data_IF_901806237929
#
_entry.id   IF_901806237929
#
_cell.length_a   1.000
_cell.length_b   1.000
_cell.length_c   1.000
_cell.angle_alpha   90.00
_cell.angle_beta   90.00
_cell.angle_gamma   90.00
#
_symmetry.space_group_name_H-M   'P 1'
#
loop_
_entity.id
_entity.type
_entity.pdbx_description
1 polymer ?
#
# COMPACT_ATOMS: atom_id res chain seq x y z
N UNK A 1 12.91 -3.69 -9.15
CA UNK A 1 11.60 -3.06 -8.70
C UNK A 1 12.68 -1.43 -7.84
N UNK A 2 14.03 -1.08 -8.45
CA UNK A 2 14.69 -0.42 -7.89
C UNK A 2 14.68 1.16 -8.32
N UNK A 3 14.18 2.06 -8.83
CA UNK A 3 13.95 3.25 -9.24
C UNK A 3 12.82 3.90 -8.44
N UNK A 4 12.30 3.47 -7.23
CA UNK A 4 11.67 4.05 -6.08
C UNK A 4 12.20 3.73 -4.77
N UNK A 5 13.52 3.14 -5.00
CA UNK A 5 14.22 2.36 -3.29
C UNK A 5 15.03 3.88 -2.64
N UNK A 6 15.58 4.88 -3.43
CA UNK A 6 15.99 5.59 -2.66
C UNK A 6 15.00 6.70 -2.48
N UNK A 7 13.76 7.17 -3.52
CA UNK A 7 12.52 7.50 -2.67
C UNK A 7 11.72 7.34 -1.24
N UNK A 8 11.50 6.14 -1.50
CA UNK A 8 11.34 5.11 0.07
C UNK A 8 12.24 5.55 0.51
N UNK A 9 13.35 4.85 0.60
CA UNK A 9 14.33 6.06 1.84
C UNK A 9 13.91 7.09 2.05
N UNK A 10 13.99 8.02 1.35
CA UNK A 10 13.57 9.42 1.56
C UNK A 10 12.27 9.78 2.01
N UNK A 11 11.16 8.82 1.65
CA UNK A 11 10.06 8.94 2.37
C UNK A 11 10.24 8.43 3.82
N UNK A 12 10.64 7.46 3.67
CA UNK A 12 10.88 6.69 5.48
C UNK A 12 11.61 8.16 6.27
N UNK A 13 12.64 8.66 6.09
CA UNK A 13 13.23 9.39 6.73
C UNK A 13 12.54 10.98 6.47
N UNK A 14 11.78 11.55 5.64
CA UNK A 14 10.84 12.43 5.90
C UNK A 14 9.93 12.16 6.85
N UNK A 15 9.46 11.03 7.15
CA UNK A 15 8.16 10.50 7.89
C UNK A 15 8.73 10.30 9.21
N UNK A 16 10.09 9.57 9.11
CA UNK A 16 10.50 9.85 10.80
C UNK A 16 11.17 11.56 11.30
N UNK A 17 11.88 12.40 10.20
CA UNK A 17 11.48 13.41 10.67
C UNK A 17 10.29 14.22 11.01
N UNK A 18 9.37 14.01 10.73
CA UNK A 18 8.30 14.57 10.93
C UNK A 18 7.40 14.25 12.39
N UNK A 19 7.20 12.86 12.48
CA UNK A 19 6.98 12.28 13.60
C UNK A 19 7.80 12.81 14.51
N UNK A 20 9.08 13.31 14.44
CA UNK A 20 9.92 13.73 15.62
C UNK A 20 9.52 15.19 15.76
N UNK A 21 9.35 16.02 14.91
CA UNK A 21 9.15 17.04 14.68
C UNK A 21 7.66 17.41 15.74
N UNK A 22 6.71 16.75 15.09
CA UNK A 22 5.16 16.37 16.14
C UNK A 22 5.38 16.24 17.52
N UNK A 23 6.26 15.07 17.77
CA UNK A 23 6.22 14.36 19.09
C UNK A 23 6.51 15.89 20.18
N UNK A 24 8.01 16.58 19.34
CA UNK A 24 8.24 17.82 20.18
C UNK A 24 7.56 18.85 20.49
N UNK A 25 6.49 18.79 20.00
CA UNK A 25 5.48 20.23 19.26
C UNK A 25 4.12 19.98 20.39
N UNK A 26 3.69 18.42 20.53
CA UNK A 26 2.66 18.14 20.94
C UNK A 26 3.28 17.72 22.68
N UNK A 27 4.24 17.32 23.03
CA UNK A 27 4.16 16.46 24.19
C UNK A 27 4.13 17.77 25.23
N UNK A 28 4.66 19.55 25.42
CA UNK A 28 3.65 20.08 25.98
C UNK A 28 2.32 20.13 26.73
N UNK A 29 2.06 19.96 25.39
CA UNK A 29 0.17 19.71 25.87
C UNK A 29 0.41 18.53 26.08
N UNK A 30 0.59 17.09 26.00
CA UNK A 30 -0.05 16.39 26.39
C UNK A 30 0.60 15.84 27.59
N UNK A 31 1.67 16.50 28.29
CA UNK A 31 1.66 16.75 29.21
C UNK A 31 0.98 17.26 30.44
N UNK A 32 -0.08 18.58 30.05
CA UNK A 32 -1.17 19.10 30.56
C UNK A 32 -2.26 18.84 30.89
N UNK A 33 -2.46 17.64 29.76
CA UNK A 33 -3.55 17.14 30.18
C UNK A 33 -3.89 15.77 30.75
N UNK A 34 -2.85 16.08 31.69
CA UNK A 34 -3.66 15.11 32.94
C UNK A 34 -3.31 13.28 32.54
N UNK A 35 -3.16 13.07 31.23
CA UNK A 35 -3.44 11.42 30.98
C UNK A 35 -2.21 10.59 31.50
N UNK A 36 -2.70 9.27 31.42
CA UNK A 36 -1.75 8.30 32.09
C UNK A 36 -0.88 8.31 31.42
N UNK A 37 1.07 8.39 32.20
CA UNK A 37 2.27 8.35 31.35
C UNK A 37 2.21 7.18 30.00
N UNK A 38 1.55 6.38 29.97
CA UNK A 38 1.68 5.31 29.12
C UNK A 38 1.10 5.78 27.61
N UNK A 39 0.25 6.51 27.68
CA UNK A 39 -0.37 7.38 26.29
C UNK A 39 0.82 8.75 26.25
N UNK A 40 1.25 9.27 27.34
CA UNK A 40 2.32 10.44 26.93
C UNK A 40 3.89 10.16 26.38
N UNK A 41 4.02 9.19 25.88
CA UNK A 41 4.98 8.83 25.26
C UNK A 41 5.22 8.68 24.00
N UNK A 42 6.46 9.24 23.26
CA UNK A 42 6.55 9.18 22.26
C UNK A 42 6.25 8.07 21.44
N UNK A 43 6.28 6.54 21.58
CA UNK A 43 5.91 5.88 20.90
C UNK A 43 3.86 5.77 20.96
N UNK A 44 3.74 5.80 21.88
CA UNK A 44 2.03 6.18 22.05
C UNK A 44 1.84 7.34 20.78
N UNK A 45 2.55 8.02 20.93
CA UNK A 45 2.14 9.27 20.11
C UNK A 45 2.65 8.75 18.67
N UNK A 46 3.99 8.42 18.17
CA UNK A 46 4.06 7.29 16.83
C UNK A 46 2.61 6.31 16.60
N UNK A 47 2.56 5.72 17.36
CA UNK A 47 1.73 4.91 17.04
C UNK A 47 0.10 5.31 16.65
N UNK A 48 -0.23 6.11 17.47
CA UNK A 48 -1.63 6.83 17.55
C UNK A 48 -1.52 7.90 15.59
N UNK A 49 -0.65 8.66 15.71
CA UNK A 49 0.27 9.39 14.44
C UNK A 49 0.05 8.21 12.73
N UNK A 50 0.05 7.37 12.74
CA UNK A 50 0.35 6.30 12.20
C UNK A 50 -0.71 5.27 12.13
N UNK A 51 -1.58 5.34 13.20
CA UNK A 51 -2.81 4.98 13.40
C UNK A 51 -4.34 5.75 12.41
N UNK A 52 -4.04 6.90 13.27
CA UNK A 52 -4.57 7.81 12.13
C UNK A 52 -3.99 7.77 10.16
N UNK A 53 -2.98 7.84 10.20
CA UNK A 53 -2.59 7.82 8.64
C UNK A 53 -2.81 6.86 7.92
N UNK A 54 -3.36 5.86 8.64
CA UNK A 54 -3.89 4.82 7.97
C UNK A 54 -5.68 3.96 7.98
N UNK A 55 -6.06 4.68 8.61
CA UNK A 55 -7.49 4.34 9.51
C UNK A 55 -8.06 5.17 9.07
N UNK A 56 -8.07 6.95 9.11
CA UNK A 56 -8.85 7.53 9.02
C UNK A 56 -9.50 7.69 7.72
N UNK A 57 -11.33 8.08 7.42
CA UNK A 57 -12.02 7.79 6.43
C UNK A 57 -12.21 9.39 5.94
N UNK A 58 -12.68 9.97 4.89
CA UNK A 58 -12.88 11.35 4.45
C UNK A 58 -14.16 11.24 5.44
N UNK A 59 -14.40 12.56 5.89
CA UNK A 59 -15.17 13.31 6.48
C UNK A 59 -15.48 14.57 6.21
N UNK A 60 -16.47 15.30 5.09
CA UNK A 60 -16.61 16.66 4.57
C UNK A 60 -16.65 17.61 5.44
N UNK A 61 -17.15 17.36 6.90
CA UNK A 61 -16.88 17.87 8.00
C UNK A 61 -15.65 18.17 8.72
N UNK A 62 -14.90 17.48 8.65
CA UNK A 62 -13.25 17.48 9.19
C UNK A 62 -12.30 17.25 8.06
N UNK A 63 -11.44 18.19 7.80
CA UNK A 63 -10.32 17.62 7.06
C UNK A 63 -9.27 17.15 7.46
N UNK A 64 -9.08 16.63 8.85
CA UNK A 64 -8.86 15.61 9.27
C UNK A 64 -9.16 13.94 9.25
N UNK A 65 -10.57 13.94 8.59
CA UNK A 65 -11.18 12.26 8.62
C UNK A 65 -11.61 12.19 9.98
N UNK A 66 -11.90 11.02 9.91
CA UNK A 66 -12.46 10.39 11.14
C UNK A 66 -12.01 9.01 11.21
N UNK A 67 -11.70 8.47 12.17
CA UNK A 67 -11.81 6.59 12.41
C UNK A 67 -13.37 6.23 12.49
N UNK A 68 -13.54 5.14 11.91
CA UNK A 68 -14.72 4.39 11.42
C UNK A 68 -14.99 3.19 11.59
N UNK A 69 -15.22 2.64 13.13
CA UNK A 69 -14.78 1.44 13.52
C UNK A 69 -15.89 0.44 12.62
N UNK A 70 -15.52 -0.84 11.96
CA UNK A 70 -15.46 -1.17 10.95
C UNK A 70 -15.49 -1.48 9.61
N UNK A 71 -15.62 0.29 9.34
CA UNK A 71 -14.90 0.96 7.84
C UNK A 71 -13.66 0.91 7.63
N UNK A 72 -12.75 1.12 8.70
CA UNK A 72 -11.22 1.06 8.68
C UNK A 72 -11.07 -0.44 8.75
N UNK A 73 -11.74 -1.78 8.39
CA UNK A 73 -11.09 -2.94 8.69
C UNK A 73 -10.99 -3.63 7.12
N UNK A 74 -11.48 -3.26 6.15
CA UNK A 74 -11.63 -3.47 5.12
C UNK A 74 -10.22 -2.85 4.24
N UNK A 75 -9.43 -4.28 3.62
CA UNK A 75 -8.28 -4.24 3.06
C UNK A 75 -8.42 -3.32 1.60
N UNK A 76 -7.12 -3.12 0.96
CA UNK A 76 -6.98 -2.00 -0.28
C UNK A 76 -6.97 -2.70 -1.47
N UNK A 77 -7.93 -2.32 -2.43
CA UNK A 77 -7.68 -2.79 -4.13
C UNK A 77 -7.75 -1.58 -4.88
N UNK A 78 -6.58 -1.33 -5.92
CA UNK A 78 -6.64 0.01 -6.71
C UNK A 78 -8.21 0.09 -7.35
N UNK A 79 -8.38 1.33 -7.41
CA UNK A 79 -9.14 1.28 -8.60
C UNK A 79 -9.12 1.06 -9.59
N UNK A 80 -9.73 1.24 -11.01
CA UNK A 80 -9.24 0.75 -12.88
C UNK A 80 -8.07 1.73 -13.09
N UNK A 81 -7.32 0.94 -13.61
CA UNK A 81 -6.08 2.36 -14.15
C UNK A 81 -6.29 3.50 -14.48
N UNK A 82 -5.16 4.47 -14.57
CA UNK A 82 -5.71 5.23 -14.68
C UNK A 82 -5.90 5.57 -17.01
N UNK A 83 -6.20 6.93 -17.18
CA UNK A 83 -5.86 6.87 -18.48
C UNK A 83 -4.82 7.63 -18.86
N UNK A 84 -3.92 7.15 -19.74
CA UNK A 84 -2.96 7.37 -20.05
C UNK A 84 -2.36 8.43 -21.45
N UNK A 85 -1.55 9.22 -21.25
CA UNK A 85 -1.57 10.19 -22.67
C UNK A 85 -1.85 9.08 -23.89
N UNK A 86 -1.52 9.75 -24.95
CA UNK A 86 -1.09 8.85 -25.91
C UNK A 86 -0.22 9.50 -26.71
N UNK A 87 1.11 8.41 -26.97
CA UNK A 87 2.45 8.43 -26.98
C UNK A 87 3.16 7.28 -27.25
N UNK A 88 4.10 7.44 -28.30
CA UNK A 88 4.48 6.44 -29.29
C UNK A 88 3.56 5.87 -30.54
N UNK A 89 4.42 5.09 -31.47
CA UNK A 89 3.85 4.42 -32.55
C UNK A 89 3.30 2.94 -32.30
N UNK A 90 2.75 2.46 -31.54
CA UNK A 90 1.98 1.83 -30.76
C UNK A 90 0.43 1.67 -30.39
N UNK A 91 -0.10 1.75 -31.60
CA UNK A 91 -1.25 1.37 -31.94
C UNK A 91 -2.25 2.40 -31.68
N UNK A 92 -3.23 3.40 -32.29
CA UNK A 92 -5.04 3.35 -32.06
C UNK A 92 -4.93 2.01 -31.30
N UNK A 93 -5.25 1.79 -29.71
CA UNK A 93 -6.25 0.89 -29.93
C UNK A 93 -7.50 1.11 -29.78
N UNK A 94 -7.90 1.53 -30.66
CA UNK A 94 -9.85 1.29 -31.56
C UNK A 94 -10.21 0.37 -29.97
N UNK A 95 -11.39 1.01 -29.47
CA UNK A 95 -11.90 0.61 -28.61
C UNK A 95 -12.09 0.06 -27.53
N UNK A 96 -10.72 0.78 -26.60
CA UNK A 96 -11.03 0.39 -25.30
C UNK A 96 -12.49 0.61 -24.65
N UNK A 97 -13.02 0.26 -24.41
CA UNK A 97 -14.56 0.81 -24.06
C UNK A 97 -14.27 1.46 -23.22
N UNK A 98 -14.87 2.93 -23.41
CA UNK A 98 -15.48 3.62 -21.96
C UNK A 98 -16.17 3.20 -21.38
N UNK A 99 -15.41 2.28 -20.16
CA UNK A 99 -16.15 1.66 -18.88
C UNK A 99 -16.28 2.80 -18.01
N UNK A 100 -17.47 2.69 -18.11
CA UNK A 100 -18.17 3.96 -16.59
C UNK A 100 -17.44 4.35 -16.11
N UNK A 101 -16.90 5.76 -16.42
CA UNK A 101 -15.59 6.51 -15.74
C UNK A 101 -15.63 6.15 -13.82
N UNK A 102 -14.80 5.69 -13.44
CA UNK A 102 -15.29 4.89 -12.65
C UNK A 102 -15.25 6.00 -11.41
N UNK A 103 -16.40 6.32 -11.07
CA UNK A 103 -16.34 7.77 -9.99
C UNK A 103 -15.37 7.85 -9.37
N UNK A 104 -14.46 8.73 -9.38
CA UNK A 104 -13.41 9.18 -8.62
C UNK A 104 -13.59 9.03 -6.98
N UNK A 105 -14.95 8.94 -6.45
CA UNK A 105 -15.28 8.64 -5.11
C UNK A 105 -14.47 7.48 -4.72
N UNK A 106 -14.38 7.40 -2.80
CA UNK A 106 -14.45 6.65 -2.85
C UNK A 106 -14.95 5.53 -2.34
N UNK A 107 -15.29 4.18 -2.34
CA UNK A 107 -16.09 3.33 -1.79
C UNK A 107 -16.77 3.65 -0.26
N UNK A 108 -16.59 5.06 0.25
CA UNK A 108 -17.53 4.89 1.37
C UNK A 108 -17.58 6.85 1.17
N UNK A 109 -18.60 7.30 1.67
CA UNK A 109 -19.19 8.21 1.92
C UNK A 109 -20.31 8.54 3.12
N UNK A 110 -20.25 9.78 3.47
CA UNK A 110 -21.05 10.39 4.59
C UNK A 110 -22.71 10.36 4.20
N UNK A 111 -23.98 10.21 4.61
CA UNK A 111 -24.87 10.43 4.50
C UNK A 111 -25.00 11.30 5.48
N UNK A 112 -24.91 12.84 5.34
CA UNK A 112 -25.60 14.01 6.23
C UNK A 112 -27.00 13.73 6.49
N UNK A 113 -27.85 13.37 6.00
CA UNK A 113 -29.31 13.48 6.68
C UNK A 113 -29.52 12.34 6.96
N UNK A 114 -29.03 11.15 6.65
CA UNK A 114 -29.08 9.75 7.57
C UNK A 114 -28.44 9.68 8.70
N UNK A 115 -27.12 10.49 8.84
CA UNK A 115 -26.47 10.39 9.87
C UNK A 115 -25.19 9.22 9.81
N UNK A 116 -25.10 8.49 8.66
CA UNK A 116 -24.14 7.59 8.70
C UNK A 116 -23.30 7.31 7.52
N UNK A 117 -22.13 6.71 8.05
CA UNK A 117 -21.48 6.51 6.79
C UNK A 117 -21.53 5.10 5.82
N UNK A 118 -21.93 5.31 4.75
CA UNK A 118 -22.50 4.05 3.63
C UNK A 118 -21.08 3.83 3.03
N UNK A 119 -20.90 2.42 3.13
CA UNK A 119 -19.90 1.70 1.70
C UNK A 119 -20.90 0.93 1.38
N UNK A 120 -20.57 1.20 -0.42
CA UNK A 120 -20.77 0.35 -1.31
C UNK A 120 -19.85 -0.58 -2.05
N UNK A 121 -20.25 -1.65 -2.51
CA UNK A 121 -19.39 -2.70 -2.63
C UNK A 121 -19.18 -2.70 -4.43
N UNK A 122 -18.01 -2.34 -4.79
CA UNK A 122 -17.92 -2.00 -6.04
C UNK A 122 -18.00 -3.39 -7.38
N UNK A 123 -18.25 -4.29 -6.48
CA UNK A 123 -18.07 -5.79 -7.47
C UNK A 123 -18.99 -7.09 -6.68
N UNK A 124 -19.58 -7.84 -7.34
CA UNK A 124 -19.79 -8.51 -6.64
C UNK A 124 -18.96 -9.63 -5.74
N UNK A 125 -19.10 -9.94 -4.76
CA UNK A 125 -18.21 -10.84 -3.63
C UNK A 125 -18.69 -12.43 -3.42
N UNK A 126 -18.64 -13.63 -3.73
CA UNK A 126 -18.64 -14.71 -3.52
C UNK A 126 -18.71 -15.09 -1.93
N UNK A 127 -19.29 -15.58 -1.28
CA UNK A 127 -19.04 -16.34 0.07
C UNK A 127 -17.94 -16.57 0.60
N UNK A 128 -17.23 -16.34 1.22
CA UNK A 128 -15.73 -16.87 1.50
C UNK A 128 -14.64 -15.87 1.09
N UNK A 129 -14.97 -15.06 0.30
CA UNK A 129 -14.33 -13.98 -0.63
C UNK A 129 -13.96 -12.86 0.22
N UNK A 130 -12.49 -12.11 0.31
CA UNK A 130 -12.16 -10.75 1.05
C UNK A 130 -13.02 -9.74 0.71
N UNK A 131 -13.64 -9.06 1.20
CA UNK A 131 -14.61 -7.69 0.87
C UNK A 131 -13.26 -6.40 1.20
N UNK A 132 -12.85 -5.70 -0.55
CA UNK A 132 -12.07 -4.83 -0.63
C UNK A 132 -12.28 -3.30 -0.63
N UNK A 133 -11.51 -2.22 -0.34
CA UNK A 133 -11.86 -0.91 -0.63
C UNK A 133 -11.20 -0.11 -1.26
N UNK A 134 -11.12 1.17 -1.99
CA UNK A 134 -10.01 1.94 -2.53
C UNK A 134 -9.47 2.88 -1.43
N UNK A 135 -8.54 3.40 -0.89
CA UNK A 135 -8.22 4.16 -0.36
C UNK A 135 -7.34 5.63 -1.31
N UNK A 136 -8.23 5.08 -2.67
CA UNK A 136 -7.64 5.92 -3.39
C UNK A 136 -6.61 5.70 -4.50
N UNK A 137 -6.42 6.60 -5.37
CA UNK A 137 -5.55 6.40 -6.70
C UNK A 137 -3.71 6.51 -6.17
N UNK A 138 -3.27 5.29 -5.19
CA UNK A 138 -2.05 5.82 -4.94
C UNK A 138 -1.15 5.38 -5.53
N UNK A 139 0.37 5.75 -5.76
CA UNK A 139 1.10 4.99 -6.06
C UNK A 139 2.05 3.86 -4.93
N UNK A 140 2.68 3.04 -4.86
CA UNK A 140 3.48 2.39 -4.37
C UNK A 140 3.97 2.96 -3.30
N UNK A 141 4.56 4.31 -3.22
CA UNK A 141 5.01 5.36 -2.64
C UNK A 141 4.30 5.41 -1.37
N UNK A 142 3.17 5.84 -1.63
CA UNK A 142 2.28 6.69 -0.69
C UNK A 142 1.82 5.49 0.00
N UNK A 143 1.50 4.81 -0.64
CA UNK A 143 0.88 2.92 -0.08
C UNK A 143 2.29 3.08 1.50
N UNK A 144 3.38 2.76 1.27
CA UNK A 144 4.12 2.34 1.57
C UNK A 144 4.31 3.89 3.36
N UNK A 145 4.34 4.46 2.45
CA UNK A 145 4.23 5.91 3.75
C UNK A 145 3.30 6.16 4.42
N UNK A 146 2.05 5.58 3.70
CA UNK A 146 0.76 6.03 5.16
C UNK A 146 0.20 4.57 5.40
N UNK A 147 0.25 3.87 4.77
CA UNK A 147 -0.17 2.49 5.54
C UNK A 147 0.46 1.37 5.54
N UNK A 148 1.82 1.39 5.10
CA UNK A 148 2.92 0.45 5.17
C UNK A 148 2.56 -0.82 4.72
N UNK A 149 2.32 -0.93 3.50
CA UNK A 149 2.49 -1.93 2.59
C UNK A 149 2.50 -1.22 1.02
N UNK A 150 3.16 -2.76 0.15
CA UNK A 150 2.90 -1.88 -1.54
C UNK A 150 2.03 -3.14 -2.20
N UNK A 151 1.60 -2.73 -3.24
CA UNK A 151 1.29 -3.62 -4.11
C UNK A 151 2.03 -4.25 -5.06
N UNK A 152 2.21 -4.97 -5.65
CA UNK A 152 2.96 -6.04 -6.85
C UNK A 152 2.32 -5.64 -8.21
N UNK A 153 1.23 -5.72 -8.51
CA UNK A 153 0.68 -5.39 -9.24
C UNK A 153 -0.17 -3.73 -9.50
N UNK A 154 0.35 -2.84 -9.04
CA UNK A 154 0.28 -1.34 -8.73
C UNK A 154 -0.64 -0.56 -9.96
N UNK A 155 -1.50 -0.42 -11.03
CA UNK A 155 -1.80 0.36 -11.86
C UNK A 155 -1.71 1.47 -11.55
N UNK A 156 -1.66 2.73 -10.28
CA UNK A 156 -1.04 3.64 -10.18
C UNK A 156 0.02 4.03 -9.85
N UNK A 157 1.11 3.23 -9.69
CA UNK A 157 2.48 3.62 -9.57
C UNK A 157 3.18 4.26 -10.44
N UNK A 158 4.36 4.60 -9.73
CA UNK A 158 4.85 5.96 -10.60
C UNK A 158 6.15 6.16 -10.63
N UNK A 159 7.16 6.11 -11.69
CA UNK A 159 8.28 6.32 -11.89
C UNK A 159 9.15 7.54 -11.76
N UNK A 160 9.32 7.66 -10.75
CA UNK A 160 9.79 9.31 -11.09
C UNK A 160 11.02 9.47 -11.59
N UNK A 161 11.21 10.74 -12.43
CA UNK A 161 12.71 11.32 -13.04
C UNK A 161 12.92 12.65 -12.63
N UNK A 162 14.42 12.65 -12.44
CA UNK A 162 14.82 14.08 -12.31
C UNK A 162 14.61 14.81 -13.42
N UNK A 163 14.19 16.10 -13.31
CA UNK A 163 14.05 16.41 -14.46
C UNK A 163 15.60 17.25 -15.22
N UNK A 164 16.26 17.24 -14.11
CA UNK A 164 17.81 17.47 -15.02
C UNK A 164 18.65 16.27 -15.85
N UNK A 165 17.86 15.32 -15.92
CA UNK A 165 17.80 14.02 -16.73
C UNK A 165 17.57 14.65 -18.52
N UNK A 166 16.57 15.37 -18.75
CA UNK A 166 15.64 15.28 -19.62
C UNK A 166 16.83 16.95 -20.30
N UNK A 167 17.88 16.83 -21.30
CA UNK A 167 18.25 17.08 -21.81
C UNK A 167 17.23 18.30 -22.93
N UNK A 168 18.00 18.97 -22.82
CA UNK A 168 17.14 20.06 -24.15
C UNK A 168 15.72 20.93 -23.77
N UNK A 169 15.66 20.00 -22.82
CA UNK A 169 13.91 20.65 -21.92
C UNK A 169 13.84 21.92 -21.36
N UNK A 170 13.56 22.99 -21.62
CA UNK A 170 13.58 24.57 -21.50
C UNK A 170 12.34 25.04 -21.39
N UNK A 171 11.66 26.00 -20.30
CA UNK A 171 12.07 25.48 -19.15
C UNK A 171 12.02 24.52 -18.70
N UNK A 172 12.43 23.89 -17.22
CA UNK A 172 12.72 22.37 -17.01
C UNK A 172 11.23 22.08 -16.54
N UNK A 173 10.79 20.94 -16.47
CA UNK A 173 9.47 20.57 -16.00
C UNK A 173 9.03 20.49 -14.29
N UNK A 174 8.24 20.61 -13.60
CA UNK A 174 8.08 20.30 -12.36
C UNK A 174 8.40 18.83 -11.82
N UNK A 175 9.05 18.90 -10.96
CA UNK A 175 9.52 17.82 -10.37
C UNK A 175 8.29 17.04 -10.02
N UNK A 176 7.22 17.41 -9.90
CA UNK A 176 5.92 16.56 -9.34
C UNK A 176 5.48 15.95 -10.46
N UNK A 177 5.65 16.58 -11.65
CA UNK A 177 4.80 16.68 -12.85
C UNK A 177 5.66 15.60 -13.89
N UNK A 178 7.19 15.02 -13.39
CA UNK A 178 8.29 14.29 -13.91
C UNK A 178 8.42 13.06 -13.69
N UNK A 179 7.15 12.32 -14.36
CA UNK A 179 7.44 10.90 -13.90
C UNK A 179 6.69 9.88 -14.73
N UNK A 180 6.97 8.52 -15.06
CA UNK A 180 6.22 7.39 -15.77
C UNK A 180 5.25 7.03 -14.98
N UNK A 181 4.19 6.12 -15.83
CA UNK A 181 2.92 4.94 -15.57
C UNK A 181 3.93 4.11 -15.43
N UNK A 182 3.49 2.58 -15.18
CA UNK A 182 3.65 1.42 -15.16
C UNK A 182 4.53 0.94 -16.48
N UNK A 183 3.32 1.34 -17.65
CA UNK A 183 3.29 1.14 -18.96
C UNK A 183 4.90 1.62 -19.66
N UNK A 184 5.28 2.53 -19.07
CA UNK A 184 6.55 3.91 -19.66
C UNK A 184 6.02 4.51 -20.29
N UNK A 185 4.89 4.86 -20.31
CA UNK A 185 4.17 6.18 -20.61
C UNK A 185 4.90 7.09 -20.05
N UNK A 186 5.05 8.41 -20.02
CA UNK A 186 4.89 10.00 -19.63
C UNK A 186 3.63 10.00 -18.68
N UNK A 187 3.42 11.07 -17.66
CA UNK A 187 2.29 11.85 -17.14
C UNK A 187 2.03 12.76 -18.33
N UNK A 188 0.75 12.93 -18.45
CA UNK A 188 0.11 14.00 -19.09
C UNK A 188 0.99 15.54 -18.85
N UNK A 189 1.18 16.07 -17.87
CA UNK A 189 2.04 17.47 -17.79
C UNK A 189 3.21 17.30 -18.38
N UNK A 190 3.94 15.82 -17.99
CA UNK A 190 5.63 15.38 -18.48
C UNK A 190 5.30 15.84 -19.95
N UNK A 191 4.43 15.03 -20.34
CA UNK A 191 4.43 15.04 -22.06
C UNK A 191 4.23 15.85 -22.47
N UNK A 192 2.93 17.07 -22.12
CA UNK A 192 2.33 18.09 -22.91
C UNK A 192 3.73 19.22 -22.93
N UNK A 193 4.37 19.23 -21.56
CA UNK A 193 5.65 19.79 -21.36
C UNK A 193 6.98 19.45 -22.19
N UNK A 194 7.03 18.61 -22.46
CA UNK A 194 8.22 17.98 -23.66
C UNK A 194 7.86 18.39 -24.79
N UNK A 195 6.39 17.76 -25.38
CA UNK A 195 5.82 18.65 -26.54
C UNK A 195 6.21 19.95 -27.06
N UNK A 196 6.18 20.89 -25.84
CA UNK A 196 5.91 22.36 -26.17
C UNK A 196 7.51 22.83 -25.98
N UNK A 197 8.29 22.27 -25.44
CA UNK A 197 9.79 22.27 -25.70
C UNK A 197 10.59 21.91 -27.06
N UNK A 198 10.02 20.69 -27.41
CA UNK A 198 10.94 20.43 -28.48
C UNK A 198 9.72 20.63 -29.77
N UNK A 199 8.72 21.45 -30.16
CA UNK A 199 7.90 22.03 -31.29
C UNK A 199 8.72 22.97 -31.89
N UNK A 200 8.84 22.39 -33.14
CA UNK A 200 10.28 23.33 -34.50
C UNK A 200 9.74 24.03 -34.88
N UNK A 201 8.82 24.26 -35.11
CA UNK A 201 7.67 25.15 -35.67
C UNK A 201 7.57 26.44 -34.45
N UNK A 202 7.46 27.89 -34.92
CA UNK A 202 6.74 28.80 -34.41
C UNK A 202 5.71 28.56 -33.12
N UNK A 203 5.31 28.79 -31.72
CA UNK A 203 4.98 28.46 -30.55
C UNK A 203 3.32 28.95 -30.61
N UNK A 204 2.92 28.77 -31.83
CA UNK A 204 1.60 29.04 -32.22
C UNK A 204 0.73 28.35 -31.12
N UNK A 205 -0.63 29.12 -30.51
CA UNK A 205 -1.39 29.36 -30.18
C UNK A 205 -1.83 27.73 -30.03
N UNK A 206 -1.78 27.08 -31.11
CA UNK A 206 -2.57 25.60 -31.67
C UNK A 206 -1.66 24.80 -31.28
N UNK A 207 -0.31 24.91 -31.37
CA UNK A 207 0.79 23.68 -30.45
C UNK A 207 0.31 23.66 -29.25
N UNK A 208 0.08 24.58 -28.77
CA UNK A 208 -0.33 24.09 -27.05
C UNK A 208 -1.26 23.76 -26.65
N UNK A 209 -2.64 23.70 -27.42
CA UNK A 209 -3.83 23.70 -27.41
C UNK A 209 -3.43 21.85 -27.75
N UNK A 210 -2.55 21.57 -28.79
CA UNK A 210 -2.82 20.40 -28.86
C UNK A 210 -2.12 19.44 -28.03
N UNK A 211 -0.74 20.07 -27.68
CA UNK A 211 0.12 19.34 -26.35
C UNK A 211 -0.89 19.31 -25.09
N UNK A 212 -1.74 20.28 -24.50
CA UNK A 212 -2.31 20.11 -23.37
C UNK A 212 -3.64 19.52 -23.69
N UNK A 213 -3.73 19.11 -24.74
CA UNK A 213 -4.83 17.90 -25.06
C UNK A 213 -4.18 16.29 -25.50
N UNK A 214 -3.25 16.23 -25.16
CA UNK A 214 -1.93 15.34 -25.40
C UNK A 214 -1.65 14.70 -26.60
N UNK A 215 -2.09 15.90 -27.90
CA UNK A 215 -2.16 15.25 -29.18
C UNK A 215 -1.06 15.55 -29.52
N UNK A 216 -0.28 14.56 -30.24
CA UNK A 216 1.36 14.97 -31.16
C UNK A 216 1.43 15.67 -31.73
N UNK A 217 2.35 17.08 -31.71
CA UNK A 217 2.62 18.09 -32.45
C UNK A 217 2.55 17.92 -33.83
N UNK A 218 3.85 17.14 -34.10
CA UNK A 218 4.42 16.79 -35.10
C UNK A 218 5.47 15.55 -34.85
N UNK A 219 5.84 14.87 -36.33
CA UNK A 219 6.42 13.88 -36.06
C UNK A 219 7.81 13.92 -35.56
N UNK A 220 8.53 14.84 -35.99
CA UNK A 220 10.14 15.62 -35.39
C UNK A 220 10.14 15.56 -34.08
N UNK A 221 9.04 16.36 -33.27
CA UNK A 221 8.89 16.80 -32.65
C UNK A 221 8.70 15.52 -31.82
N UNK A 222 7.59 14.61 -31.81
CA UNK A 222 7.80 13.10 -30.91
C UNK A 222 8.48 12.64 -30.81
N UNK A 223 9.72 12.56 -32.22
CA UNK A 223 10.72 12.08 -32.42
C UNK A 223 11.81 12.19 -30.99
N UNK A 224 12.29 13.85 -31.15
CA UNK A 224 12.57 14.47 -29.95
C UNK A 224 12.28 14.26 -28.47
N UNK A 225 10.79 13.99 -28.32
CA UNK A 225 10.14 13.64 -27.05
C UNK A 225 10.93 11.90 -26.71
N UNK A 226 10.37 10.90 -27.67
CA UNK A 226 10.80 9.91 -27.48
C UNK A 226 12.48 9.94 -27.30
N UNK A 227 13.09 10.26 -28.15
CA UNK A 227 14.75 10.30 -27.52
C UNK A 227 15.44 11.30 -25.93
N UNK A 228 14.57 12.12 -25.60
CA UNK A 228 14.35 13.00 -25.31
C UNK A 228 14.81 11.78 -23.66
N UNK A 229 13.37 11.07 -23.59
CA UNK A 229 12.37 10.62 -22.62
C UNK A 229 13.70 9.27 -22.28
N UNK A 230 14.11 8.70 -23.38
CA UNK A 230 14.97 7.31 -23.29
C UNK A 230 16.30 7.60 -22.89
N UNK A 231 16.79 8.65 -23.45
CA UNK A 231 17.74 9.14 -22.74
C UNK A 231 18.17 9.42 -20.94
N UNK A 232 17.11 9.94 -20.52
CA UNK A 232 16.54 10.60 -19.57
C UNK A 232 16.40 8.74 -18.72
N UNK A 233 15.48 8.12 -19.38
CA UNK A 233 15.60 6.64 -18.47
C UNK A 233 16.51 5.87 -18.64
N UNK A 234 17.83 5.91 -19.52
CA UNK A 234 19.05 5.55 -19.63
C UNK A 234 19.87 6.20 -18.55
N UNK A 235 19.71 6.79 -18.29
CA UNK A 235 20.40 7.74 -17.01
C UNK A 235 20.05 7.82 -15.92
N UNK A 236 18.53 7.75 -15.43
CA UNK A 236 17.79 7.06 -14.16
C UNK A 236 18.38 5.52 -14.24
N UNK A 237 18.12 4.53 -14.83
CA UNK A 237 18.69 3.02 -14.74
C UNK A 237 20.27 3.13 -14.68
N UNK A 238 21.18 3.99 -14.75
CA UNK A 238 22.54 4.04 -14.77
C UNK A 238 22.29 4.52 -13.56
N UNK A 239 21.70 4.88 -12.84
CA UNK A 239 22.33 6.10 -11.56
C UNK A 239 21.56 4.97 -10.76
N UNK A 240 21.08 3.85 -11.01
CA UNK A 240 20.55 2.94 -9.64
C UNK A 240 21.93 1.80 -8.91
N UNK A 241 21.75 1.72 -7.55
CA UNK A 241 22.95 0.82 -7.12
C UNK A 241 23.11 -0.48 -7.47
N UNK A 242 22.08 -1.59 -8.17
CA UNK A 242 21.63 -2.49 -8.85
C UNK A 242 20.67 -2.55 -9.87
N UNK A 243 20.58 -3.56 -10.69
CA UNK A 243 20.02 -4.11 -12.00
C UNK A 243 18.72 -4.71 -11.51
N UNK A 244 17.90 -4.60 -12.41
CA UNK A 244 16.54 -5.48 -12.47
C UNK A 244 16.87 -6.77 -11.84
N UNK A 245 17.88 -7.46 -12.70
CA UNK A 245 18.18 -9.08 -12.70
C UNK A 245 19.02 -9.42 -11.17
N UNK A 246 19.16 -8.45 -10.21
CA UNK A 246 19.71 -8.73 -8.98
C UNK A 246 18.73 -8.15 -7.96
N UNK A 247 17.62 -7.15 -8.16
CA UNK A 247 16.35 -6.89 -7.95
C UNK A 247 15.52 -8.26 -7.38
N UNK A 248 15.17 -9.17 -9.02
CA UNK A 248 14.45 -10.42 -8.96
C UNK A 248 15.19 -11.20 -8.35
N UNK A 249 16.49 -11.85 -8.42
CA UNK A 249 17.77 -12.64 -7.80
C UNK A 249 17.33 -12.18 -6.31
N UNK A 250 17.03 -11.59 -5.53
CA UNK A 250 16.98 -11.25 -3.91
C UNK A 250 15.70 -10.82 -3.90
N UNK A 251 14.91 -10.46 -4.72
CA UNK A 251 13.07 -11.00 -4.37
C UNK A 251 13.42 -12.64 -4.74
N UNK A 252 13.48 -13.63 -4.80
CA UNK A 252 13.66 -15.21 -5.57
C UNK A 252 13.90 -15.44 -3.85
N UNK A 253 15.40 -15.43 -3.23
CA UNK A 253 15.64 -15.40 -2.26
C UNK A 253 15.09 -15.41 -1.21
N UNK A 254 13.71 -14.12 -1.17
CA UNK A 254 13.22 -14.00 0.35
C UNK A 254 12.01 -14.84 0.11
N UNK A 255 11.52 -14.64 -0.93
CA UNK A 255 10.34 -15.72 -1.31
C UNK A 255 10.82 -17.12 -1.06
N UNK A 256 11.61 -17.71 -0.91
CA UNK A 256 12.32 -19.22 -0.55
C UNK A 256 12.59 -19.28 0.80
N UNK A 257 13.02 -18.38 1.37
CA UNK A 257 13.23 -18.07 2.93
C UNK A 257 12.18 -18.30 3.51
N UNK A 258 10.93 -17.31 3.24
CA UNK A 258 9.44 -17.30 3.33
C UNK A 258 8.77 -18.44 3.60
N UNK A 259 8.92 -19.75 2.51
CA UNK A 259 8.45 -20.26 1.72
C UNK A 259 9.06 -22.08 2.97
N UNK A 260 10.34 -21.68 3.03
CA UNK A 260 11.29 -22.59 4.12
C UNK A 260 10.90 -22.69 4.87
N UNK A 261 10.65 -21.30 5.64
CA UNK A 261 10.29 -20.64 7.14
C UNK A 261 8.84 -21.36 7.94
N UNK A 262 7.65 -21.39 6.30
CA UNK A 262 6.18 -21.65 6.59
C UNK A 262 6.18 -23.18 6.59
N UNK A 263 6.94 -23.60 6.16
CA UNK A 263 7.41 -25.12 5.43
C UNK A 263 8.21 -26.16 6.86
N UNK A 264 8.44 -25.47 8.38
CA UNK A 264 8.90 -25.80 8.96
C UNK A 264 8.28 -26.86 9.99
N UNK A 265 7.53 -27.87 10.02
CA UNK A 265 6.58 -28.19 11.40
C UNK A 265 7.08 -27.59 12.65
N UNK A 266 5.87 -27.74 13.20
CA UNK A 266 6.01 -26.73 14.70
C UNK A 266 5.96 -28.53 15.49
N UNK A 267 6.93 -28.68 16.48
CA UNK A 267 7.41 -29.74 17.07
C UNK A 267 6.00 -29.93 18.23
N UNK A 268 5.75 -30.94 18.51
CA UNK A 268 4.42 -31.09 19.16
C UNK A 268 5.05 -31.20 20.77
N UNK A 269 4.92 -30.18 21.70
CA UNK A 269 5.17 -30.13 22.59
C UNK A 269 3.53 -30.21 23.09
N UNK A 270 3.37 -31.49 23.45
CA UNK A 270 2.28 -32.03 25.37
C UNK A 270 1.17 -31.72 24.95
N UNK A 271 0.47 -33.01 24.94
CA UNK A 271 -1.19 -33.06 25.41
C UNK A 271 -1.21 -35.08 25.36
N UNK A 272 -0.34 -34.69 26.53
CA UNK A 272 -1.03 -35.92 27.22
C UNK A 272 -0.95 -35.22 28.66
N UNK A 273 -2.44 -35.77 28.50
CA UNK A 273 -3.09 -35.16 30.06
C UNK A 273 -4.06 -36.68 30.46
N UNK A 274 -3.81 -37.48 31.30
CA UNK A 274 -4.76 -38.51 31.24
C UNK A 274 -6.13 -38.29 32.19
N UNK A 275 -7.24 -38.30 31.28
CA UNK A 275 -8.34 -38.32 31.83
C UNK A 275 -8.84 -39.36 32.38
N UNK A 276 -9.64 -39.29 33.75
CA UNK A 276 -10.15 -40.38 34.49
C UNK A 276 -11.48 -40.76 34.06
N UNK A 277 -11.28 -42.54 33.51
CA UNK A 277 -12.88 -42.66 33.41
C UNK A 277 -13.74 -42.41 34.24
N UNK A 278 -14.67 -41.90 34.09
CA UNK A 278 -16.07 -42.24 34.80
C UNK A 278 -17.23 -43.54 34.08
N UNK A 279 -17.33 -44.28 34.83
CA UNK A 279 -18.23 -45.23 34.50
C UNK A 279 -19.63 -45.04 34.42
N UNK A 280 -21.01 -44.98 33.56
CA UNK A 280 -21.70 -44.57 33.69
C UNK A 280 -22.53 -46.12 33.52
N UNK A 281 -23.22 -46.66 34.48
CA UNK A 281 -24.18 -47.90 34.17
C UNK A 281 -25.53 -47.84 33.60
N UNK A 282 -26.01 -48.85 32.94
CA UNK A 282 -26.88 -48.62 31.65
C UNK A 282 -28.86 -48.80 32.11
N UNK A 283 -29.22 -48.18 31.48
CA UNK A 283 -30.68 -48.41 30.89
C UNK A 283 -31.72 -48.50 31.51
N UNK A 284 -32.73 -47.52 31.50
CA UNK A 284 -34.08 -48.22 31.09
C UNK A 284 -34.97 -46.64 30.40
N UNK A 285 -36.35 -47.39 30.26
CA UNK A 285 -36.82 -46.18 29.32
C UNK A 285 -38.26 -46.22 29.42
N UNK A 286 -38.94 -44.80 29.15
CA UNK A 286 -40.35 -44.62 29.59
C UNK A 286 -40.53 -43.57 28.37
N UNK A 287 -42.16 -43.58 27.87
CA UNK A 287 -42.58 -43.27 26.70
C UNK A 287 -43.49 -42.19 27.16
N UNK A 288 -43.81 -40.77 25.88
CA UNK A 288 -45.38 -40.04 25.56
C UNK A 288 -45.56 -39.35 26.99
N UNK A 289 -45.70 -37.71 26.91
CA UNK A 289 -46.71 -37.20 25.73
C UNK A 289 -46.35 -36.01 25.88
N UNK A 290 -47.08 -35.18 24.39
CA UNK A 290 -47.86 -33.98 23.83
C UNK A 290 -47.03 -32.61 24.35
N UNK A 291 -46.90 -31.80 23.40
CA UNK A 291 -47.43 -30.30 23.05
C UNK A 291 -46.82 -29.37 24.27
N UNK A 292 -46.31 -27.63 23.77
CA UNK A 292 -46.57 -27.43 22.86
C UNK A 292 -45.28 -26.30 22.89
N UNK A 293 -44.88 -25.41 22.04
CA UNK A 293 -45.18 -24.80 20.05
C UNK A 293 -44.32 -24.66 19.36
N UNK A 294 -44.22 -23.78 18.53
CA UNK A 294 -43.13 -23.54 17.06
C UNK A 294 -42.81 -22.29 17.93
N UNK A 295 -41.45 -21.82 17.86
CA UNK A 295 -40.56 -20.81 17.87
C UNK A 295 -39.39 -21.70 17.29
N UNK A 296 -38.90 -22.13 15.99
CA UNK A 296 -37.68 -22.96 15.48
C UNK A 296 -36.59 -21.69 15.31
N UNK A 297 -35.74 -21.46 16.39
CA UNK A 297 -34.15 -21.08 16.59
C UNK A 297 -33.85 -22.15 15.33
N UNK A 298 -33.00 -21.91 14.26
CA UNK A 298 -32.00 -22.81 13.34
C UNK A 298 -30.90 -22.30 14.54
N UNK A 299 -30.67 -23.52 15.19
CA UNK A 299 -29.28 -23.91 15.63
C UNK A 299 -28.49 -24.01 14.88
N UNK A 300 -27.29 -22.89 14.50
CA UNK A 300 -26.19 -23.51 13.59
C UNK A 300 -25.16 -24.30 14.59
N UNK A 301 -24.90 -25.22 14.00
CA UNK A 301 -23.75 -26.26 13.86
C UNK A 301 -22.57 -25.60 14.80
N UNK A 302 -21.71 -25.57 15.65
CA UNK A 302 -20.36 -25.33 16.23
C UNK A 302 -19.62 -25.71 14.99
N UNK A 303 -19.36 -24.71 14.14
CA UNK A 303 -17.92 -24.92 13.35
C UNK A 303 -16.63 -24.66 14.12
N UNK A 304 -16.05 -25.76 14.20
CA UNK A 304 -14.69 -25.73 14.78
C UNK A 304 -14.00 -24.48 14.24
N UNK A 305 -13.70 -23.89 15.26
CA UNK A 305 -12.75 -22.81 15.22
C UNK A 305 -10.86 -23.23 14.72
N UNK A 306 -10.66 -23.12 13.23
CA UNK A 306 -9.01 -23.04 12.64
C UNK A 306 -9.09 -21.91 13.62
N UNK A 307 -7.42 -22.35 13.99
CA UNK A 307 -7.07 -20.72 14.83
C UNK A 307 -5.42 -20.18 13.69
N UNK A 308 -5.23 -18.98 13.12
CA UNK A 308 -4.16 -18.53 12.83
C UNK A 308 -3.25 -18.56 13.64
N UNK A 309 -2.38 -19.21 14.24
CA UNK A 309 -1.48 -19.20 15.22
C UNK A 309 -0.15 -18.60 14.34
N UNK A 310 0.40 -17.14 14.67
CA UNK A 310 0.94 -16.46 14.18
C UNK A 310 1.95 -15.42 14.45
N UNK A 311 1.91 -15.13 16.01
CA UNK A 311 2.05 -13.73 16.45
C UNK A 311 2.71 -14.32 18.36
N UNK A 312 4.06 -13.79 18.10
CA UNK A 312 5.01 -14.26 19.29
C UNK A 312 5.81 -15.54 18.25
N UNK A 313 6.71 -15.26 17.84
CA UNK A 313 8.16 -16.20 17.77
C UNK A 313 8.60 -15.56 16.96
N UNK A 314 9.72 -14.33 16.94
CA UNK A 314 10.64 -13.51 16.02
C UNK A 314 12.17 -12.83 16.68
N UNK A 315 12.21 -12.77 17.73
CA UNK A 315 12.90 -12.75 19.43
C UNK A 315 14.61 -13.23 19.44
N UNK A 316 13.82 -14.54 18.77
CA UNK A 316 14.77 -15.64 19.07
C UNK A 316 16.04 -15.68 18.06
N UNK A 317 15.51 -15.19 16.65
CA UNK A 317 15.82 -15.40 15.46
C UNK A 317 17.53 -14.83 15.17
N UNK A 318 17.60 -13.51 15.78
CA UNK A 318 18.13 -12.68 15.50
C UNK A 318 19.87 -12.73 16.96
N UNK A 319 19.77 -14.01 17.86
CA UNK A 319 20.47 -14.12 18.77
C UNK A 319 20.90 -15.70 18.97
N UNK A 320 20.62 -16.03 17.94
CA UNK A 320 21.58 -17.71 17.61
C UNK A 320 22.03 -18.35 15.73
N UNK A 321 23.32 -17.08 15.72
CA UNK A 321 23.88 -18.17 14.65
C UNK A 321 25.39 -18.14 14.58
N UNK A 322 26.08 -18.66 14.92
CA UNK A 322 27.90 -18.47 15.09
C UNK A 322 28.12 -18.21 13.43
N UNK A 323 29.40 -17.02 13.98
CA UNK A 323 30.16 -16.40 13.27
C UNK A 323 30.76 -17.80 11.54
N UNK A 324 30.39 -17.21 10.50
CA UNK A 324 31.04 -17.13 9.50
C UNK A 324 31.50 -15.75 8.76
N UNK A 325 32.43 -15.43 8.10
CA UNK A 325 32.65 -13.43 7.27
C UNK A 325 31.95 -13.62 6.07
N UNK A 326 31.26 -12.68 5.70
CA UNK A 326 31.00 -12.23 4.99
C UNK A 326 32.34 -11.29 3.81
N UNK A 327 32.50 -11.55 2.59
CA UNK A 327 33.75 -10.30 2.31
C UNK A 327 33.13 -9.31 1.56
N UNK A 328 33.23 -8.27 2.45
CA UNK A 328 32.61 -7.38 2.31
C UNK A 328 32.54 -5.91 3.58
N UNK A 329 32.73 -4.76 3.69
CA UNK A 329 32.97 -3.72 4.19
C UNK A 329 31.42 -3.57 4.17
N UNK A 330 30.53 -4.50 5.29
CA UNK A 330 28.78 -4.00 5.78
C UNK A 330 29.14 -2.87 6.49
N UNK A 331 28.41 -2.15 5.39
CA UNK A 331 28.32 -0.68 6.19
C UNK A 331 27.15 -0.80 7.18
N UNK A 332 27.44 -0.17 8.27
CA UNK A 332 26.33 -0.39 9.47
C UNK A 332 25.19 0.39 9.21
N UNK A 333 23.99 -0.48 9.06
CA UNK A 333 22.90 0.00 8.85
C UNK A 333 22.32 1.26 9.74
N UNK A 334 22.29 2.31 9.52
CA UNK A 334 21.89 3.24 10.55
C UNK A 334 19.92 2.61 11.05
N UNK A 335 20.02 3.33 12.50
CA UNK A 335 18.67 3.10 13.25
C UNK A 335 17.71 3.89 12.99
N UNK A 336 17.66 4.26 11.57
CA UNK A 336 16.44 4.43 10.92
C UNK A 336 16.18 3.62 9.96
N UNK A 337 17.08 2.43 9.32
CA UNK A 337 16.99 1.78 8.56
C UNK A 337 16.53 0.47 8.78
N UNK A 338 16.53 0.38 10.53
CA UNK A 338 16.52 -0.98 11.02
C UNK A 338 14.83 -0.49 11.83
N UNK A 339 14.75 1.11 11.51
CA UNK A 339 13.39 1.01 12.11
C UNK A 339 12.09 0.89 10.80
N UNK A 340 13.01 0.72 9.32
CA UNK A 340 11.73 0.95 8.46
C UNK A 340 11.49 -0.69 8.74
N UNK A 341 12.62 -1.71 8.80
CA UNK A 341 12.79 -3.23 9.01
C UNK A 341 11.69 -3.56 9.92
N UNK A 342 11.70 -3.18 10.96
CA UNK A 342 10.87 -3.10 12.30
C UNK A 342 9.32 -2.55 12.42
N UNK A 343 8.56 -1.78 11.10
CA UNK A 343 7.00 -1.52 11.04
C UNK A 343 6.47 -2.99 10.44
N UNK A 344 6.79 -3.67 11.68
CA UNK A 344 6.10 -5.00 11.00
C UNK A 344 4.05 -4.55 11.82
N UNK A 345 3.89 -4.70 10.71
CA UNK A 345 1.91 -4.23 11.47
C UNK A 345 1.29 -5.79 11.79
N UNK A 346 1.90 -5.70 12.76
CA UNK A 346 1.00 -7.01 14.42
C UNK A 346 -0.75 -6.50 14.76
N UNK A 347 -1.46 -6.82 14.65
CA UNK A 347 -2.68 -6.63 15.12
C UNK A 347 -2.68 -7.44 16.62
N UNK A 348 -1.97 -7.02 17.31
CA UNK A 348 -1.81 -7.26 18.92
C UNK A 348 -3.70 -7.04 19.17
N UNK A 349 -4.69 -7.66 19.42
CA UNK A 349 -5.69 -7.88 19.87
C UNK A 349 -5.56 -8.11 21.36
N UNK A 350 -5.63 -7.29 22.30
CA UNK A 350 -6.23 -6.95 23.58
C UNK A 350 -7.63 -6.86 23.67
N UNK A 351 -7.70 -8.50 25.06
CA UNK A 351 -8.89 -8.91 25.14
C UNK A 351 -9.85 -9.63 24.02
#
# INVERSE_FOLDING_TARGET
>A
MQLQVQHAIDRVVAAAKSANASWRQVKPTLSALGLPPKFCSKQAWQWAASTLSSRTMHDPRDPAGVLMPFGDLFNHTPPAAPTEPNFGPALQAADAPAGPAAESGGDGFLDAEAGVYRLHARRGYAAGEEVYLTYGALCNLDLLEHYGFVLDDNPHDKAHLDPTWLEGCHPMPSQTACWLHPSGRPSWDLLSHLRQSFATLPKEKAHRYLAAEGICVGPDSEMAVCQCLLAACKTALKALPTTLHEDLAMLAELEQDLDNFQATPHCPEQAQRDEPQHDTPPGMPFNHMASASKAQRISLPRLQQERPRGAVILENLLLRSPSRPFPGPIKTLTANEQLALRWRVGYKRTL
#
